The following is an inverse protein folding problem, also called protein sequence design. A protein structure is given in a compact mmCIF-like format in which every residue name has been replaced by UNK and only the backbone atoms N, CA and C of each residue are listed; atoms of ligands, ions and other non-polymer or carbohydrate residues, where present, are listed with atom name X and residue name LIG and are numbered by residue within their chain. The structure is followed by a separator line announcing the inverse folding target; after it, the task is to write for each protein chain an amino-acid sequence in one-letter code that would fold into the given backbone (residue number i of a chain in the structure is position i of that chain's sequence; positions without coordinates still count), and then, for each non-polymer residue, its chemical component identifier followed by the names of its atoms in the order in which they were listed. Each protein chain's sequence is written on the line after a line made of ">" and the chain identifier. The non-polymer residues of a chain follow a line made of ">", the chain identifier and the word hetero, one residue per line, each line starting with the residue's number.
data_IF_834007240344
#
_entry.id   IF_834007240344
#
_cell.length_a   1.000
_cell.length_b   1.000
_cell.length_c   1.000
_cell.angle_alpha   90.00
_cell.angle_beta   90.00
_cell.angle_gamma   90.00
#
_symmetry.space_group_name_H-M   'P 1'
#
loop_
_entity.id
_entity.type
_entity.pdbx_description
1 polymer ?
#
# COMPACT_ATOMS: atom_id res chain seq x y z
N UNK A 1 -42.54 46.20 18.36
CA UNK A 1 -41.37 45.44 17.34
C UNK A 1 -40.84 46.29 16.68
N UNK A 2 -39.32 46.23 17.27
CA UNK A 2 -38.31 47.59 16.58
C UNK A 2 -37.75 47.21 15.31
N UNK A 3 -37.34 48.09 14.52
CA UNK A 3 -36.80 47.55 12.88
C UNK A 3 -35.44 47.49 13.33
N UNK A 4 -34.89 48.15 14.30
CA UNK A 4 -33.46 47.58 14.35
C UNK A 4 -33.31 45.68 14.36
N UNK A 5 -34.00 45.22 15.06
CA UNK A 5 -34.01 43.95 15.11
C UNK A 5 -34.39 42.99 13.52
N UNK A 6 -34.89 43.43 12.66
CA UNK A 6 -35.33 42.94 11.80
C UNK A 6 -33.55 43.35 10.55
N UNK A 7 -33.28 44.40 11.39
CA UNK A 7 -31.91 44.89 10.05
C UNK A 7 -30.79 44.11 10.27
N UNK A 8 -30.55 43.69 11.80
CA UNK A 8 -29.69 42.66 12.36
C UNK A 8 -29.95 41.33 11.68
N UNK A 9 -30.83 40.80 11.29
CA UNK A 9 -31.24 39.51 11.32
C UNK A 9 -30.95 39.12 9.81
N UNK A 10 -31.22 40.51 8.73
CA UNK A 10 -31.16 40.52 7.62
C UNK A 10 -29.86 40.39 6.99
N UNK A 11 -28.93 41.34 7.73
CA UNK A 11 -27.61 41.32 7.86
C UNK A 11 -26.91 39.89 8.08
N UNK A 12 -27.13 39.43 9.35
CA UNK A 12 -26.74 38.24 9.10
C UNK A 12 -27.25 36.68 8.67
N UNK A 13 -28.01 37.13 7.80
CA UNK A 13 -28.63 36.04 6.68
C UNK A 13 -27.98 36.22 5.36
N UNK A 14 -27.40 37.29 5.21
CA UNK A 14 -26.36 37.77 4.09
C UNK A 14 -25.25 37.85 4.06
N UNK A 15 -24.90 37.59 5.22
CA UNK A 15 -23.34 37.42 5.86
C UNK A 15 -23.13 35.48 5.69
N UNK A 16 -23.66 34.89 5.76
CA UNK A 16 -24.31 33.13 6.02
C UNK A 16 -24.40 32.36 4.73
N UNK A 17 -24.92 33.35 3.77
CA UNK A 17 -24.81 33.25 2.58
C UNK A 17 -23.87 33.76 1.61
N UNK A 18 -22.28 34.40 1.82
CA UNK A 18 -21.72 34.25 1.42
C UNK A 18 -20.47 33.22 2.00
N UNK A 19 -20.84 32.88 3.08
CA UNK A 19 -20.06 31.93 3.59
C UNK A 19 -20.25 30.58 2.70
N UNK A 20 -21.10 30.47 2.45
CA UNK A 20 -21.47 28.92 1.61
C UNK A 20 -20.91 28.67 0.43
N UNK A 21 -20.46 29.60 -0.31
CA UNK A 21 -20.35 29.14 -1.85
C UNK A 21 -18.75 29.29 -1.65
N UNK A 22 -17.88 28.32 -1.91
CA UNK A 22 -16.86 27.46 -2.60
C UNK A 22 -16.14 26.28 -1.82
N UNK A 23 -17.20 24.75 -0.84
CA UNK A 23 -16.52 23.73 -0.85
C UNK A 23 -16.73 23.34 -2.77
N UNK A 24 -16.03 23.80 -3.55
CA UNK A 24 -16.04 22.86 -4.90
C UNK A 24 -15.31 21.46 -4.85
N UNK A 25 -16.81 20.58 -4.76
CA UNK A 25 -16.57 19.22 -4.39
C UNK A 25 -16.20 18.86 -6.17
N UNK A 26 -15.01 18.88 -6.47
CA UNK A 26 -14.18 18.08 -7.10
C UNK A 26 -14.82 16.84 -6.81
N UNK A 27 -15.10 16.20 -8.12
CA UNK A 27 -15.22 14.52 -7.85
C UNK A 27 -14.21 13.99 -8.08
N UNK A 28 -13.07 13.58 -7.50
CA UNK A 28 -11.37 13.36 -7.36
C UNK A 28 -11.36 12.14 -7.62
N UNK A 29 -12.66 10.95 -7.89
CA UNK A 29 -12.41 9.38 -8.56
C UNK A 29 -11.20 9.26 -9.62
N UNK A 30 -10.06 9.16 -8.93
CA UNK A 30 -9.22 8.56 -9.85
C UNK A 30 -9.24 7.90 -11.22
N UNK A 31 -9.21 7.29 -12.10
CA UNK A 31 -9.85 6.55 -12.86
C UNK A 31 -9.43 5.11 -12.71
N UNK A 32 -8.23 5.22 -11.59
CA UNK A 32 -7.34 3.61 -11.07
C UNK A 32 -7.45 3.13 -9.76
N UNK A 33 -8.15 3.80 -9.05
CA UNK A 33 -8.00 3.28 -7.59
C UNK A 33 -9.31 2.09 -7.51
N UNK A 34 -8.45 1.04 -6.90
CA UNK A 34 -9.16 -0.08 -6.27
C UNK A 34 -10.47 0.16 -5.84
N UNK A 35 -11.76 -0.84 -5.91
CA UNK A 35 -12.62 -0.44 -5.72
C UNK A 35 -13.19 -0.39 -4.31
N UNK A 36 -12.12 -1.13 -3.44
CA UNK A 36 -12.01 -1.10 -1.84
C UNK A 36 -10.79 -1.12 -1.46
N UNK A 37 -10.37 -0.02 -1.28
CA UNK A 37 -8.82 0.53 -0.82
C UNK A 37 -8.46 -0.03 0.79
N UNK A 38 -9.57 -0.15 1.25
CA UNK A 38 -9.42 -0.61 3.01
C UNK A 38 -9.66 -1.87 2.73
N UNK A 39 -10.05 -3.03 2.08
CA UNK A 39 -9.36 -4.43 1.84
C UNK A 39 -8.20 -4.63 1.34
N UNK A 40 -7.85 -3.86 0.81
CA UNK A 40 -6.16 -3.98 0.44
C UNK A 40 -5.22 -4.08 1.56
N UNK A 41 -5.24 -2.69 2.10
CA UNK A 41 -4.82 -2.54 3.39
C UNK A 41 -4.92 -3.41 4.84
N UNK A 42 -6.43 -3.61 4.54
CA UNK A 42 -6.17 -4.57 6.05
C UNK A 42 -6.06 -6.47 5.06
N UNK A 43 -5.54 -6.68 4.03
CA UNK A 43 -5.11 -7.53 3.34
C UNK A 43 -3.25 -7.90 4.03
N UNK A 44 -3.04 -6.96 3.08
CA UNK A 44 -1.66 -6.94 3.77
C UNK A 44 -1.51 -6.69 5.58
N UNK A 45 -1.82 -5.73 6.17
CA UNK A 45 -1.92 -5.99 7.57
C UNK A 45 -2.26 -7.36 8.33
N UNK A 46 -3.33 -8.08 7.99
CA UNK A 46 -3.10 -9.63 7.77
C UNK A 46 -1.87 -10.41 7.22
N UNK A 47 -1.40 -10.03 6.51
CA UNK A 47 -0.14 -11.13 5.93
C UNK A 47 1.28 -10.69 7.08
N UNK A 48 1.03 -9.50 6.99
CA UNK A 48 2.36 -8.83 7.81
C UNK A 48 2.24 -10.11 9.37
N UNK A 49 1.07 -9.36 10.00
CA UNK A 49 0.34 -9.94 11.29
C UNK A 49 1.04 -11.12 11.12
N UNK A 50 0.84 -12.38 10.02
CA UNK A 50 0.94 -13.54 10.42
C UNK A 50 2.19 -13.94 9.87
N UNK A 51 3.13 -13.59 9.20
CA UNK A 51 4.49 -13.60 9.10
C UNK A 51 5.55 -13.55 10.18
N UNK A 52 4.67 -12.11 10.78
CA UNK A 52 5.81 -11.88 12.43
C UNK A 52 5.20 -12.65 13.62
N UNK A 53 4.14 -13.25 13.43
CA UNK A 53 3.47 -14.47 14.29
C UNK A 53 4.60 -16.24 13.93
N UNK A 54 4.22 -15.89 13.06
CA UNK A 54 5.32 -17.52 11.95
C UNK A 54 6.43 -17.12 12.77
N UNK A 55 7.65 -16.15 12.58
CA UNK A 55 8.98 -15.49 13.41
C UNK A 55 9.10 -15.66 14.12
N UNK A 56 8.34 -15.27 15.26
CA UNK A 56 7.91 -15.25 16.55
C UNK A 56 7.89 -16.90 17.20
N UNK A 57 7.17 -17.41 16.89
CA UNK A 57 6.91 -18.93 16.98
C UNK A 57 8.25 -19.98 16.65
N UNK A 58 8.59 -19.43 15.59
CA UNK A 58 9.90 -20.57 14.87
C UNK A 58 11.35 -19.69 15.50
N UNK A 59 11.36 -18.83 15.09
CA UNK A 59 12.57 -18.49 15.56
C UNK A 59 12.36 -17.05 16.83
N UNK A 60 12.20 -17.50 18.16
CA UNK A 60 12.40 -16.78 19.21
C UNK A 60 13.45 -15.89 19.72
N UNK A 61 14.28 -16.14 19.31
CA UNK A 61 15.85 -15.66 19.63
C UNK A 61 16.05 -14.17 18.54
N UNK A 62 17.28 -13.45 19.00
CA UNK A 62 17.94 -12.55 18.22
C UNK A 62 18.08 -13.09 16.65
N UNK A 63 17.90 -12.47 15.85
CA UNK A 63 17.91 -12.41 14.24
C UNK A 63 19.89 -12.36 14.24
N UNK A 64 20.59 -13.77 13.90
CA UNK A 64 21.60 -14.57 13.73
C UNK A 64 22.43 -13.53 12.47
N UNK A 65 23.14 -12.47 12.71
CA UNK A 65 23.65 -11.56 11.53
C UNK A 65 24.45 -12.57 10.36
N UNK A 66 24.27 -13.22 9.46
CA UNK A 66 24.27 -14.05 8.14
C UNK A 66 23.75 -14.87 8.21
N UNK A 67 22.61 -15.69 9.25
CA UNK A 67 22.32 -16.61 9.33
C UNK A 67 20.43 -17.31 9.17
N UNK A 68 19.85 -16.15 8.86
CA UNK A 68 18.39 -15.81 8.45
C UNK A 68 18.19 -15.44 7.31
N UNK A 69 18.49 -15.70 5.95
CA UNK A 69 17.57 -15.34 4.52
C UNK A 69 16.53 -15.45 4.45
N UNK A 70 15.76 -15.88 5.43
CA UNK A 70 14.32 -16.47 5.23
C UNK A 70 13.31 -16.10 6.99
N UNK A 71 12.58 -15.94 6.91
CA UNK A 71 11.34 -15.95 8.18
C UNK A 71 11.73 -14.93 8.88
N UNK A 72 11.85 -13.72 8.55
CA UNK A 72 11.96 -12.28 8.61
C UNK A 72 11.05 -11.84 9.21
N UNK A 73 10.07 -12.34 8.84
CA UNK A 73 8.54 -11.46 9.71
C UNK A 73 8.00 -10.75 8.40
N UNK A 74 8.85 -10.05 7.58
CA UNK A 74 8.25 -9.57 5.95
C UNK A 74 7.74 -10.53 4.89
N UNK A 75 6.61 -10.71 4.95
CA UNK A 75 5.69 -11.72 4.02
C UNK A 75 6.41 -11.97 2.47
N UNK A 76 6.70 -10.80 1.75
CA UNK A 76 7.30 -10.54 0.62
C UNK A 76 8.53 -11.26 0.45
N UNK A 77 9.42 -11.02 1.36
CA UNK A 77 11.20 -11.35 1.31
C UNK A 77 10.97 -12.64 2.09
N UNK A 78 9.82 -12.90 2.59
CA UNK A 78 9.61 -14.72 3.37
C UNK A 78 8.85 -15.37 1.99
N UNK A 79 8.12 -14.93 1.07
CA UNK A 79 7.99 -15.47 0.22
C UNK A 79 8.96 -16.09 -1.07
N UNK A 80 9.81 -15.10 -1.68
CA UNK A 80 11.35 -15.75 -2.44
C UNK A 80 12.49 -16.10 -1.59
N UNK A 81 13.10 -15.10 -0.72
CA UNK A 81 14.11 -15.74 -0.30
C UNK A 81 14.32 -17.09 0.38
N UNK A 82 12.65 -17.41 1.21
CA UNK A 82 12.87 -18.78 2.07
C UNK A 82 13.12 -19.98 0.77
N UNK A 83 13.12 -20.05 -0.67
CA UNK A 83 13.00 -20.74 -1.75
C UNK A 83 14.86 -21.19 -1.99
N UNK A 84 15.26 -22.40 -1.63
CA UNK A 84 16.48 -22.42 -1.25
C UNK A 84 17.26 -22.54 -2.91
N UNK A 85 16.05 -22.59 -3.80
CA UNK A 85 16.10 -22.73 -5.51
C UNK A 85 15.74 -21.37 -5.85
N UNK A 86 16.13 -19.93 -5.09
CA UNK A 86 15.28 -19.10 -5.65
C UNK A 86 16.12 -18.33 -7.01
N UNK A 87 17.37 -18.38 -6.95
CA UNK A 87 18.70 -18.53 -7.58
C UNK A 87 18.22 -18.87 -9.32
N UNK A 88 17.54 -20.05 -9.25
CA UNK A 88 17.05 -20.71 -10.78
C UNK A 88 16.10 -20.55 -10.97
N UNK A 89 15.01 -20.15 -10.00
CA UNK A 89 13.25 -19.75 -9.87
C UNK A 89 13.13 -17.80 -9.47
N UNK A 90 13.98 -17.30 -10.45
CA UNK A 90 14.36 -15.78 -10.02
C UNK A 90 12.96 -15.12 -10.84
N UNK A 91 12.05 -15.29 -11.07
CA UNK A 91 10.79 -15.13 -11.64
C UNK A 91 9.54 -15.31 -10.66
N UNK A 92 9.81 -16.21 -9.65
CA UNK A 92 8.87 -16.37 -8.78
C UNK A 92 8.80 -15.22 -7.73
N UNK A 93 9.67 -14.45 -7.50
CA UNK A 93 9.93 -12.83 -7.18
C UNK A 93 8.38 -12.04 -7.40
N UNK A 94 7.64 -12.37 -8.26
CA UNK A 94 6.66 -11.62 -9.01
C UNK A 94 5.46 -12.07 -8.70
N UNK A 95 5.51 -13.44 -8.04
CA UNK A 95 4.19 -14.31 -7.00
C UNK A 95 4.12 -13.93 -5.77
N UNK A 96 5.12 -12.64 -5.31
CA UNK A 96 5.53 -12.51 -3.68
C UNK A 96 4.79 -10.84 -3.79
N UNK A 97 4.49 -10.57 -4.51
CA UNK A 97 3.97 -9.15 -4.09
C UNK A 97 2.65 -8.88 -3.22
N UNK A 98 2.14 -7.79 -2.40
CA UNK A 98 0.91 -7.89 -1.76
C UNK A 98 0.76 -6.61 -2.22
N UNK A 99 -0.67 -5.99 -1.66
CA UNK A 99 -1.05 -4.48 -1.61
C UNK A 99 -1.61 -4.49 -3.06
N UNK A 100 -1.62 -2.91 -2.72
CA UNK A 100 -2.56 -2.68 -4.30
C UNK A 100 -1.38 -3.03 -5.46
N UNK A 101 -0.28 -3.22 -5.64
CA UNK A 101 0.60 -3.79 -6.51
C UNK A 101 1.06 -5.33 -6.59
N UNK A 102 0.17 -5.87 -6.12
CA UNK A 102 -0.15 -7.34 -5.82
C UNK A 102 0.16 -8.37 -7.39
N UNK A 103 -0.86 -7.77 -7.91
CA UNK A 103 -0.75 -7.78 -9.89
C UNK A 103 0.83 -7.48 -10.51
N UNK A 104 1.54 -6.84 -9.89
CA UNK A 104 2.68 -6.81 -10.76
C UNK A 104 3.72 -8.06 -11.00
N UNK A 105 3.82 -8.04 -12.19
CA UNK A 105 4.27 -9.81 -12.84
C UNK A 105 5.79 -9.02 -13.29
N UNK A 106 5.73 -7.68 -13.77
CA UNK A 106 6.75 -7.10 -14.67
C UNK A 106 7.32 -8.36 -16.05
N UNK A 107 8.67 -8.90 -15.45
CA UNK A 107 8.91 -9.79 -17.19
C UNK A 107 8.25 -11.66 -16.81
N UNK A 108 7.44 -11.55 -16.20
CA UNK A 108 7.52 -13.35 -15.40
C UNK A 108 6.82 -13.65 -16.64
N UNK A 109 7.58 -14.81 -17.08
CA UNK A 109 7.17 -15.35 -18.62
C UNK A 109 7.95 -15.24 -19.35
N UNK A 110 8.56 -14.28 -19.58
CA UNK A 110 9.61 -14.18 -20.43
C UNK A 110 10.96 -14.56 -20.48
N UNK A 111 11.70 -14.19 -21.50
CA UNK A 111 13.24 -14.56 -21.45
C UNK A 111 13.98 -13.51 -20.62
N UNK A 112 15.00 -14.61 -19.89
CA UNK A 112 16.31 -13.89 -19.67
C UNK A 112 16.83 -12.62 -20.48
N UNK A 113 16.99 -11.43 -20.03
CA UNK A 113 18.27 -10.99 -20.53
C UNK A 113 20.00 -10.55 -19.66
N UNK A 114 20.77 -11.03 -19.91
CA UNK A 114 21.70 -11.15 -19.06
C UNK A 114 22.71 -10.38 -19.58
N UNK A 115 23.52 -9.22 -18.79
CA UNK A 115 23.76 -7.99 -19.14
C UNK A 115 25.51 -8.64 -19.16
N UNK A 116 26.19 -8.51 -19.70
CA UNK A 116 27.66 -8.97 -19.72
C UNK A 116 28.54 -7.87 -19.72
N UNK A 117 28.37 -6.54 -20.26
CA UNK A 117 29.35 -5.47 -20.14
C UNK A 117 28.28 -3.95 -20.17
N UNK A 118 28.78 -3.62 -19.49
CA UNK A 118 27.92 -1.65 -19.38
C UNK A 118 28.53 -1.33 -20.57
N UNK A 119 27.95 0.05 -21.25
CA UNK A 119 28.40 0.65 -21.90
C UNK A 119 28.91 2.04 -21.28
N UNK A 120 30.35 1.75 -21.47
CA UNK A 120 31.01 3.12 -21.02
C UNK A 120 31.28 3.74 -22.19
#
# INVERSE_FOLDING_TARGET
>A
MRPHASILLFGFFLSLSSFVSAAAFFNLTLPHQHPDPEAVVQEVQRSVNASISRRRQLLPGPPIIGQAQCLTGNPIDDCWRCDPNWAANRQHLADCAIGFGRAAMGGKGGRYYVVTTPRT
#
